data_IF_809535116506
#
_entry.id   IF_809535116506
#
_cell.length_a   1.000
_cell.length_b   1.000
_cell.length_c   1.000
_cell.angle_alpha   90.00
_cell.angle_beta   90.00
_cell.angle_gamma   90.00
#
_symmetry.space_group_name_H-M   'P 1'
#
loop_
_entity.id
_entity.type
_entity.pdbx_description
1 polymer ?
#
# COMPACT_ATOMS: atom_id res chain seq x y z
N UNK A 1 8.37 -16.57 5.23
CA UNK A 1 7.71 -16.89 6.26
C UNK A 1 8.50 -15.20 7.34
N UNK A 2 7.91 -14.49 8.07
CA UNK A 2 8.82 -13.38 8.73
C UNK A 2 7.37 -13.34 9.85
N UNK A 3 8.13 -13.32 11.03
CA UNK A 3 7.31 -12.65 12.17
C UNK A 3 7.61 -10.87 12.19
N UNK A 4 6.43 -9.94 12.32
CA UNK A 4 7.00 -8.51 11.84
C UNK A 4 5.69 -8.19 13.07
N UNK A 5 6.10 -7.47 14.16
CA UNK A 5 4.67 -6.55 15.54
C UNK A 5 4.22 -7.74 15.52
N UNK A 6 4.35 -8.95 15.84
CA UNK A 6 3.56 -9.90 16.34
C UNK A 6 3.10 -10.46 15.64
N UNK A 7 2.86 -10.22 14.00
CA UNK A 7 1.67 -11.06 13.08
C UNK A 7 2.75 -11.75 12.51
N UNK A 8 2.55 -13.27 12.24
CA UNK A 8 3.28 -13.98 11.09
C UNK A 8 2.76 -14.35 9.85
N UNK A 9 3.52 -13.54 9.03
CA UNK A 9 3.46 -13.22 7.44
C UNK A 9 3.66 -14.76 7.19
N UNK A 10 2.84 -15.77 6.34
CA UNK A 10 2.85 -16.96 5.82
C UNK A 10 3.12 -16.70 4.35
N UNK A 11 3.84 -16.54 3.69
CA UNK A 11 3.81 -16.10 1.94
C UNK A 11 4.32 -17.26 1.59
N UNK A 12 4.90 -18.42 2.18
CA UNK A 12 5.18 -19.72 0.91
C UNK A 12 3.59 -20.48 0.79
N UNK A 13 3.44 -20.61 -0.45
CA UNK A 13 2.01 -21.13 -0.51
C UNK A 13 2.21 -22.55 -0.28
N UNK A 14 3.29 -23.61 -0.44
CA UNK A 14 3.23 -25.09 0.58
C UNK A 14 3.58 -24.92 1.85
N UNK A 15 3.18 -24.13 2.62
CA UNK A 15 3.28 -23.98 3.72
C UNK A 15 1.82 -24.53 4.76
N UNK A 16 2.14 -25.48 5.38
CA UNK A 16 0.89 -25.96 5.73
C UNK A 16 1.29 -25.53 7.82
N UNK A 17 0.17 -25.42 8.48
CA UNK A 17 -0.05 -24.67 10.35
C UNK A 17 -0.39 -25.77 10.76
N UNK A 18 0.37 -26.53 11.45
CA UNK A 18 -0.02 -27.20 12.97
C UNK A 18 -0.18 -26.55 14.07
N UNK A 19 -0.03 -27.62 15.27
CA UNK A 19 -0.56 -27.00 16.65
C UNK A 19 0.51 -28.36 17.34
N UNK A 20 1.49 -27.51 17.66
CA UNK A 20 2.40 -28.90 18.45
C UNK A 20 2.24 -28.18 20.33
N UNK A 21 1.53 -28.66 21.25
CA UNK A 21 0.92 -28.69 22.44
C UNK A 21 0.68 -26.64 22.44
N UNK A 22 1.32 -26.18 23.26
CA UNK A 22 1.34 -24.34 22.58
C UNK A 22 1.95 -23.64 22.01
N UNK A 23 2.37 -24.06 20.60
CA UNK A 23 3.09 -23.62 19.71
C UNK A 23 2.38 -23.60 18.27
N UNK A 24 2.77 -22.63 17.81
CA UNK A 24 2.35 -22.70 16.27
C UNK A 24 3.67 -23.53 15.61
N UNK A 25 3.07 -24.52 14.64
CA UNK A 25 4.46 -25.28 13.89
C UNK A 25 3.95 -25.27 12.48
N UNK A 26 4.77 -24.13 11.60
CA UNK A 26 5.20 -24.21 10.23
C UNK A 26 5.94 -25.27 9.30
N UNK A 27 4.79 -26.13 8.88
CA UNK A 27 5.78 -26.96 7.94
C UNK A 27 5.52 -26.77 6.66
N UNK A 28 6.83 -27.33 5.80
CA UNK A 28 6.31 -27.08 3.83
C UNK A 28 7.53 -28.43 3.96
N UNK A 29 6.46 -28.84 2.33
CA UNK A 29 6.85 -29.78 2.01
C UNK A 29 6.60 -31.35 3.16
N UNK A 30 5.67 -31.46 4.38
CA UNK A 30 5.54 -32.22 5.33
C UNK A 30 6.72 -31.94 6.46
N UNK A 31 8.23 -31.24 6.18
CA UNK A 31 9.44 -30.73 7.22
C UNK A 31 8.76 -29.84 8.16
N UNK A 32 9.11 -29.91 9.29
CA UNK A 32 9.26 -28.96 10.15
C UNK A 32 10.20 -27.62 9.72
N UNK A 33 9.36 -26.62 9.33
CA UNK A 33 10.28 -25.66 9.04
C UNK A 33 10.55 -24.34 9.98
N UNK A 34 9.83 -24.19 11.21
CA UNK A 34 9.14 -23.30 12.04
C UNK A 34 8.79 -23.67 13.35
N UNK A 35 8.62 -22.89 14.04
CA UNK A 35 7.60 -23.30 15.64
C UNK A 35 7.78 -21.76 16.28
N UNK A 36 6.59 -21.14 16.45
CA UNK A 36 6.47 -20.23 17.75
C UNK A 36 5.48 -20.59 18.32
N UNK A 37 5.67 -20.02 20.32
CA UNK A 37 4.80 -20.32 20.92
C UNK A 37 3.41 -19.09 20.41
N UNK A 38 2.18 -19.55 20.52
CA UNK A 38 0.97 -18.75 20.28
C UNK A 38 0.95 -17.51 21.18
N UNK A 39 1.62 -17.70 22.66
CA UNK A 39 1.64 -16.25 23.25
C UNK A 39 1.98 -15.53 22.60
N UNK A 40 2.96 -15.48 21.74
CA UNK A 40 3.97 -14.72 21.16
C UNK A 40 3.36 -13.88 19.52
N UNK A 41 2.48 -14.16 19.22
CA UNK A 41 0.81 -13.62 18.14
C UNK A 41 0.25 -13.16 18.58
N UNK A 42 -0.21 -11.76 17.65
CA UNK A 42 -0.92 -11.47 17.86
C UNK A 42 -1.92 -11.59 16.32
N UNK A 43 -1.84 -12.29 15.56
CA UNK A 43 -2.04 -12.74 14.15
C UNK A 43 -1.43 -13.19 13.20
N UNK A 44 -2.04 -14.37 12.86
CA UNK A 44 -1.33 -14.92 11.19
C UNK A 44 -2.31 -14.08 9.97
N UNK A 45 -1.45 -14.31 9.05
CA UNK A 45 -1.58 -13.76 7.60
C UNK A 45 -1.36 -15.06 6.49
N UNK A 46 -2.03 -15.43 6.08
CA UNK A 46 -1.78 -16.85 4.81
C UNK A 46 -2.26 -16.76 3.66
N UNK A 47 -0.83 -16.60 2.98
CA UNK A 47 -1.14 -16.01 1.39
C UNK A 47 -1.12 -17.66 0.70
N UNK A 48 -2.20 -17.87 -0.30
CA UNK A 48 -2.22 -18.76 -0.85
C UNK A 48 -2.30 -20.05 -0.70
N UNK A 49 -2.74 -20.23 0.39
CA UNK A 49 -3.92 -21.15 1.01
C UNK A 49 -3.44 -23.26 0.98
N UNK A 50 -2.79 -23.41 1.65
CA UNK A 50 -3.27 -24.80 1.78
C UNK A 50 -4.03 -25.32 3.16
N UNK A 51 -4.38 -23.94 4.14
CA UNK A 51 -5.05 -23.82 5.55
C UNK A 51 -3.61 -24.47 6.43
N UNK A 52 -4.75 -24.55 7.55
CA UNK A 52 -4.52 -25.38 9.25
C UNK A 52 -4.92 -26.29 9.67
N UNK A 53 -4.65 -26.70 10.51
CA UNK A 53 -5.43 -27.44 11.18
C UNK A 53 -6.37 -27.29 12.32
N UNK A 54 -7.27 -27.49 12.52
CA UNK A 54 -8.55 -27.55 13.14
C UNK A 54 -7.85 -27.26 15.14
N UNK A 55 -7.11 -27.57 15.09
CA UNK A 55 -6.01 -27.39 16.61
C UNK A 55 -6.06 -25.93 16.33
N UNK A 56 -4.65 -25.90 15.24
CA UNK A 56 -4.60 -24.44 15.43
C UNK A 56 -5.92 -23.20 15.18
N UNK A 57 -6.67 -23.32 14.41
CA UNK A 57 -8.22 -23.09 14.50
C UNK A 57 -8.11 -22.59 15.89
N UNK A 58 -8.72 -23.38 17.01
CA UNK A 58 -9.05 -23.54 18.42
C UNK A 58 -8.29 -22.60 18.97
N UNK A 59 -6.83 -22.98 19.09
CA UNK A 59 -5.74 -22.15 19.10
C UNK A 59 -5.76 -20.80 19.46
N UNK A 60 -5.70 -20.25 18.15
CA UNK A 60 -5.92 -18.96 17.42
C UNK A 60 -7.25 -18.59 18.66
N UNK A 61 -8.12 -19.16 17.86
CA UNK A 61 -9.76 -18.76 18.84
C UNK A 61 -10.06 -17.99 20.62
N UNK A 62 -9.13 -19.31 20.94
CA UNK A 62 -8.90 -19.18 22.49
C UNK A 62 -8.06 -18.13 23.36
N UNK A 63 -7.08 -18.01 22.35
CA UNK A 63 -5.87 -16.87 22.38
C UNK A 63 -6.38 -15.67 21.78
N UNK A 64 -7.44 -15.67 20.87
CA UNK A 64 -7.65 -14.25 20.40
C UNK A 64 -6.22 -13.63 19.53
N UNK A 65 -6.00 -14.30 18.54
CA UNK A 65 -4.74 -14.60 17.53
C UNK A 65 -5.73 -14.74 16.44
N UNK A 66 -5.89 -13.27 15.87
CA UNK A 66 -6.01 -13.42 14.12
C UNK A 66 -5.79 -14.32 13.54
N UNK A 67 -6.80 -15.09 12.69
CA UNK A 67 -6.45 -15.36 11.53
C UNK A 67 -6.74 -15.30 9.86
N UNK A 68 -6.13 -14.63 9.32
CA UNK A 68 -6.38 -13.98 7.79
C UNK A 68 -6.17 -14.69 6.49
N UNK A 69 -6.44 -15.11 5.85
CA UNK A 69 -6.40 -15.90 4.47
C UNK A 69 -6.73 -14.66 3.37
N UNK A 70 -5.76 -14.79 2.65
CA UNK A 70 -5.58 -13.89 1.63
C UNK A 70 -5.57 -15.50 0.33
N UNK A 71 -5.34 -14.71 -0.86
CA UNK A 71 -5.84 -15.77 -2.17
C UNK A 71 -3.87 -15.14 -2.69
N UNK A 72 -3.38 -16.35 -3.51
CA UNK A 72 -1.51 -15.90 -3.82
C UNK A 72 -1.88 -14.05 -4.22
N UNK A 73 -2.65 -13.51 -5.10
CA UNK A 73 -2.49 -12.13 -5.72
C UNK A 73 -2.25 -11.39 -4.09
N UNK A 74 -2.39 -11.75 -2.95
CA UNK A 74 -2.69 -11.18 -1.54
C UNK A 74 -4.11 -10.63 -1.56
N UNK A 75 -5.29 -10.66 -2.00
CA UNK A 75 -6.57 -10.27 -2.42
C UNK A 75 -7.15 -11.05 -0.56
N UNK A 76 -7.83 -10.40 0.27
CA UNK A 76 -8.23 -11.01 1.29
C UNK A 76 -9.75 -11.74 1.03
N UNK A 77 -9.61 -13.44 1.62
CA UNK A 77 -11.06 -13.87 1.26
C UNK A 77 -11.67 -13.82 2.38
N UNK A 78 -11.07 -13.91 3.45
CA UNK A 78 -12.03 -14.21 5.11
C UNK A 78 -11.05 -14.00 6.12
N UNK A 79 -11.23 -13.42 7.61
CA UNK A 79 -10.77 -13.43 8.42
C UNK A 79 -11.36 -14.33 9.67
N UNK A 80 -11.16 -15.17 10.39
CA UNK A 80 -11.06 -16.04 11.37
C UNK A 80 -10.88 -15.40 12.60
N UNK A 81 -11.56 -15.40 13.44
CA UNK A 81 -11.71 -14.58 14.92
C UNK A 81 -12.54 -15.73 15.72
N UNK A 82 -11.57 -15.94 17.08
CA UNK A 82 -12.66 -16.56 17.90
C UNK A 82 -13.79 -15.82 18.74
N UNK A 83 -14.17 -16.71 19.70
CA UNK A 83 -15.35 -15.79 20.10
C UNK A 83 -14.86 -14.44 20.95
N UNK A 84 -16.14 -13.49 20.68
CA UNK A 84 -15.22 -12.10 21.72
C UNK A 84 -14.29 -11.47 21.55
N UNK A 85 -13.38 -11.61 20.63
CA UNK A 85 -12.00 -10.79 21.25
C UNK A 85 -11.71 -9.69 19.95
N UNK A 86 -10.90 -8.84 20.69
CA UNK A 86 -10.11 -7.75 19.66
C UNK A 86 -10.89 -6.88 19.65
N UNK A 87 -11.68 -7.10 18.23
CA UNK A 87 -11.23 -5.96 17.07
C UNK A 87 -12.42 -5.06 16.96
N UNK A 88 -13.83 -5.26 18.51
CA UNK A 88 -14.49 -3.93 18.46
C UNK A 88 -13.81 -2.99 18.66
N UNK A 89 -12.83 -3.13 19.74
CA UNK A 89 -12.02 -1.88 20.03
C UNK A 89 -11.19 -0.84 19.31
N UNK A 90 -10.24 -1.59 17.93
CA UNK A 90 -10.19 -0.54 17.07
C UNK A 90 -11.02 -0.15 16.45
N UNK A 91 -12.29 -1.47 15.68
CA UNK A 91 -13.03 -0.37 14.92
C UNK A 91 -13.70 0.63 15.87
N UNK A 92 -14.05 1.03 17.04
CA UNK A 92 -14.95 1.78 17.88
C UNK A 92 -13.65 3.17 17.34
N UNK A 93 -12.58 2.65 18.36
CA UNK A 93 -11.01 3.43 18.33
C UNK A 93 -11.14 4.59 16.98
N UNK A 94 -11.02 3.79 15.67
CA UNK A 94 -11.11 4.38 14.15
C UNK A 94 -12.76 5.55 14.10
N UNK A 95 -13.67 4.51 14.88
CA UNK A 95 -14.91 5.82 14.58
C UNK A 95 -14.83 6.83 15.37
N UNK A 96 -14.36 7.04 16.28
CA UNK A 96 -14.31 7.90 17.18
C UNK A 96 -13.23 9.18 16.23
N UNK A 97 -12.09 8.55 16.32
CA UNK A 97 -10.86 9.41 15.46
C UNK A 97 -11.48 9.46 14.55
N UNK A 98 -12.22 9.04 13.62
CA UNK A 98 -12.68 9.59 12.31
C UNK A 98 -13.67 10.65 12.29
N UNK A 99 -14.81 10.55 13.38
CA UNK A 99 -15.52 11.72 13.29
C UNK A 99 -14.98 12.90 14.70
N UNK A 100 -13.66 12.67 15.00
CA UNK A 100 -13.28 13.48 15.77
C UNK A 100 -12.02 14.59 14.38
N UNK A 101 -12.97 16.35 14.38
CA UNK A 101 -12.36 16.40 12.87
C UNK A 101 -10.77 16.98 13.55
N UNK A 102 -10.50 16.68 14.58
CA UNK A 102 -8.78 17.18 14.68
C UNK A 102 -8.01 15.94 14.99
N UNK A 103 -8.59 14.76 15.25
CA UNK A 103 -7.70 13.52 15.56
C UNK A 103 -7.50 12.99 13.57
N UNK A 104 -8.69 13.16 12.74
CA UNK A 104 -8.96 12.76 11.58
C UNK A 104 -7.98 13.62 11.02
N UNK A 105 -7.67 15.16 10.78
CA UNK A 105 -6.93 15.75 10.19
C UNK A 105 -5.39 15.45 10.51
N UNK A 106 -5.11 15.33 12.12
CA UNK A 106 -3.70 14.85 12.38
C UNK A 106 -3.67 13.76 11.09
N UNK A 107 -4.19 13.09 10.86
CA UNK A 107 -3.84 11.47 10.58
C UNK A 107 -3.74 11.72 8.82
N UNK A 108 -4.87 12.61 8.45
CA UNK A 108 -4.70 13.18 6.95
C UNK A 108 -3.51 14.14 6.86
N UNK A 109 -3.21 14.89 7.55
CA UNK A 109 -1.49 15.44 8.11
C UNK A 109 -0.06 14.42 7.50
N UNK A 110 -0.44 13.84 8.23
CA UNK A 110 0.70 12.44 7.61
C UNK A 110 0.72 11.86 6.97
N UNK A 111 -0.48 11.49 6.16
CA UNK A 111 -1.07 10.64 4.68
C UNK A 111 -0.60 11.39 3.40
N UNK A 112 -0.60 13.06 3.78
CA UNK A 112 -0.14 13.87 2.82
C UNK A 112 1.21 14.19 2.52
N UNK A 113 1.58 14.18 3.92
CA UNK A 113 3.25 14.87 4.35
C UNK A 113 3.77 13.45 3.67
N UNK A 114 3.91 12.39 4.09
CA UNK A 114 4.61 11.05 3.80
C UNK A 114 4.49 11.09 1.79
N UNK A 115 3.38 11.37 1.16
CA UNK A 115 2.76 11.44 -0.02
C UNK A 115 3.82 12.25 -0.78
N UNK A 116 3.89 13.31 -0.19
CA UNK A 116 4.19 14.64 -0.73
C UNK A 116 5.91 14.50 -0.79
N UNK A 117 6.22 13.99 0.24
CA UNK A 117 7.67 13.39 0.94
C UNK A 117 8.08 12.07 -0.68
N UNK A 118 7.62 11.23 -0.19
CA UNK A 118 7.82 10.02 -1.43
C UNK A 118 8.00 10.60 -3.18
N UNK A 119 6.67 11.33 -3.15
CA UNK A 119 6.70 12.28 -4.81
C UNK A 119 8.26 13.00 -5.04
N UNK A 120 8.42 13.62 -4.21
CA UNK A 120 9.65 14.42 -4.15
C UNK A 120 11.06 13.66 -3.94
N UNK A 121 10.97 12.57 -3.17
CA UNK A 121 12.16 11.28 -3.56
C UNK A 121 12.06 10.87 -4.90
N UNK A 122 11.15 10.40 -5.54
CA UNK A 122 11.16 9.85 -6.58
C UNK A 122 11.78 11.02 -7.38
N UNK A 123 11.31 12.37 -7.56
CA UNK A 123 12.12 13.20 -8.37
C UNK A 123 13.17 13.32 -8.22
N UNK A 124 14.02 13.66 -7.27
CA UNK A 124 15.42 13.97 -6.63
C UNK A 124 16.08 12.79 -7.23
N UNK A 125 15.90 11.51 -6.94
CA UNK A 125 16.64 10.54 -7.74
C UNK A 125 16.29 10.60 -8.82
N UNK A 126 15.42 10.95 -9.81
CA UNK A 126 15.44 11.25 -11.02
C UNK A 126 16.45 12.43 -11.54
N UNK A 127 16.75 13.36 -10.58
CA UNK A 127 17.57 14.52 -10.97
C UNK A 127 19.46 13.87 -10.71
N UNK A 128 19.22 12.95 -9.54
CA UNK A 128 20.64 12.48 -9.10
C UNK A 128 21.47 11.63 -10.56
N UNK A 129 19.96 10.71 -10.67
CA UNK A 129 20.44 9.45 -11.80
C UNK A 129 20.73 10.20 -12.98
N UNK A 130 20.29 10.76 -13.25
CA UNK A 130 20.41 12.01 -14.84
C UNK A 130 20.33 13.39 -14.97
N UNK A 131 21.25 13.93 -14.21
CA UNK A 131 21.76 15.46 -13.80
C UNK A 131 21.93 16.25 -15.52
N UNK A 132 21.82 15.91 -16.52
CA UNK A 132 21.49 16.28 -17.98
C UNK A 132 20.22 16.68 -18.07
N UNK A 133 19.66 15.95 -17.62
CA UNK A 133 17.95 15.83 -17.94
C UNK A 133 17.28 16.42 -16.93
N UNK A 134 17.65 17.35 -15.98
CA UNK A 134 17.59 17.61 -14.58
C UNK A 134 17.38 19.19 -15.04
N UNK A 135 16.10 19.43 -15.88
CA UNK A 135 15.55 21.05 -15.56
C UNK A 135 15.52 21.88 -14.68
N UNK A 136 15.20 22.91 -15.18
CA UNK A 136 14.90 23.67 -13.72
C UNK A 136 13.40 23.48 -13.38
N UNK A 137 12.77 23.26 -14.21
CA UNK A 137 11.13 22.59 -14.07
C UNK A 137 11.17 21.73 -13.52
N UNK A 138 12.26 20.59 -12.88
CA UNK A 138 11.97 19.63 -12.28
C UNK A 138 12.64 19.83 -10.68
N UNK A 139 13.92 20.93 -10.69
CA UNK A 139 14.14 21.39 -9.51
C UNK A 139 13.18 22.03 -8.72
N UNK A 140 12.58 23.02 -9.44
CA UNK A 140 11.23 23.92 -9.35
C UNK A 140 10.55 22.99 -8.16
N UNK A 141 9.79 22.44 -9.18
CA UNK A 141 9.01 20.64 -9.01
C UNK A 141 9.60 20.28 -7.22
N UNK A 142 10.62 19.60 -7.06
CA UNK A 142 11.26 19.32 -6.18
C UNK A 142 11.08 20.34 -4.86
N UNK A 143 11.75 21.63 -5.18
CA UNK A 143 11.38 22.58 -4.05
C UNK A 143 10.34 22.89 -3.58
N UNK A 144 9.04 23.10 -4.51
CA UNK A 144 8.00 23.36 -3.88
C UNK A 144 7.35 22.09 -3.16
N UNK A 145 6.98 21.09 -3.89
CA UNK A 145 7.20 19.89 -2.82
C UNK A 145 7.48 19.81 -1.71
N UNK A 146 8.82 20.18 -1.28
CA UNK A 146 9.51 20.19 -0.27
C UNK A 146 8.85 21.33 0.65
N UNK A 147 7.99 22.17 0.38
CA UNK A 147 7.70 23.61 0.66
C UNK A 147 6.24 23.17 1.10
N UNK A 148 4.95 22.09 0.21
CA UNK A 148 4.43 21.37 0.60
C UNK A 148 4.34 20.45 2.02
N UNK A 149 4.90 19.79 1.36
CA UNK A 149 5.35 18.35 2.54
C UNK A 149 5.30 19.01 4.36
N UNK A 150 5.94 19.85 4.20
CA UNK A 150 6.14 21.26 5.68
C UNK A 150 4.84 21.70 6.02
N UNK A 151 4.45 21.97 5.26
CA UNK A 151 2.92 23.30 4.58
C UNK A 151 1.69 22.20 4.95
N UNK A 152 1.66 20.61 5.36
CA UNK A 152 0.82 19.75 5.41
C UNK A 152 0.62 20.11 6.88
N UNK A 153 1.48 20.07 7.93
CA UNK A 153 1.12 19.93 9.48
C UNK A 153 0.98 21.37 9.70
N UNK A 154 1.03 22.55 8.96
CA UNK A 154 0.25 23.97 9.18
C UNK A 154 -0.91 24.14 8.64
N UNK A 155 -1.62 23.29 8.19
CA UNK A 155 -3.24 23.12 7.67
C UNK A 155 -4.02 23.27 8.95
N UNK A 156 -5.13 24.25 9.20
CA UNK A 156 -6.17 24.04 10.24
C UNK A 156 -7.32 23.45 9.67
N UNK A 157 -7.40 22.29 8.66
CA UNK A 157 -8.60 21.74 7.97
C UNK A 157 -8.38 21.35 6.58
N UNK A 158 -9.29 19.92 6.85
CA UNK A 158 -9.24 19.32 5.40
C UNK A 158 -9.67 19.82 4.52
N UNK A 159 -10.44 20.78 4.05
CA UNK A 159 -10.14 21.72 3.14
C UNK A 159 -9.08 22.27 2.37
N UNK A 160 -8.53 22.58 3.43
CA UNK A 160 -7.06 23.59 3.16
C UNK A 160 -5.74 22.17 3.08
N UNK A 161 -6.07 21.15 3.95
CA UNK A 161 -5.29 19.98 3.46
C UNK A 161 -5.58 19.52 1.85
N UNK A 162 -6.76 19.36 1.80
CA UNK A 162 -7.15 18.74 0.08
C UNK A 162 -6.61 19.74 -0.95
N UNK A 163 -6.41 21.25 -0.38
CA UNK A 163 -5.61 22.02 -1.63
C UNK A 163 -4.33 22.09 -1.63
N UNK A 164 -3.89 21.74 -0.77
CA UNK A 164 -2.30 21.62 -0.65
C UNK A 164 -2.17 20.13 -0.98
N UNK A 165 -2.67 19.12 -1.03
CA UNK A 165 -2.45 17.92 -1.93
C UNK A 165 -2.86 17.98 -3.21
N UNK A 166 -3.64 18.83 -3.70
CA UNK A 166 -3.89 18.64 -5.00
C UNK A 166 -2.98 19.88 -6.08
N UNK A 167 -2.41 20.76 -5.16
CA UNK A 167 -1.43 21.77 -5.73
C UNK A 167 0.21 20.54 -6.15
N UNK A 168 0.26 19.84 -4.52
CA UNK A 168 1.80 19.18 -4.95
C UNK A 168 1.29 18.10 -5.85
N UNK A 169 0.18 17.50 -6.03
CA UNK A 169 -0.04 16.37 -6.91
C UNK A 169 -0.18 16.94 -8.44
N UNK A 170 -0.44 18.35 -8.86
CA UNK A 170 -0.56 18.70 -9.82
C UNK A 170 1.14 19.27 -10.41
N UNK A 171 1.64 20.18 -9.34
CA UNK A 171 2.98 20.26 -9.53
C UNK A 171 4.11 18.61 -9.76
N UNK A 172 3.96 17.65 -9.21
CA UNK A 172 4.46 16.59 -9.14
C UNK A 172 4.02 15.86 -10.78
N UNK A 173 3.07 15.86 -11.09
CA UNK A 173 2.66 15.29 -12.24
C UNK A 173 2.99 15.85 -13.79
N UNK A 174 3.00 17.77 -13.08
CA UNK A 174 3.40 18.30 -14.48
C UNK A 174 4.66 18.19 -15.26
N UNK A 175 5.53 17.38 -13.80
CA UNK A 175 7.37 17.31 -14.36
C UNK A 175 7.55 15.83 -14.57
N UNK A 176 6.54 14.75 -14.22
CA UNK A 176 6.14 13.74 -14.74
C UNK A 176 6.90 12.68 -15.49
N UNK A 177 6.90 13.35 -17.01
CA UNK A 177 7.24 13.19 -18.41
C UNK A 177 8.89 12.68 -18.31
N UNK A 178 9.29 13.47 -17.17
CA UNK A 178 10.96 13.98 -17.08
C UNK A 178 11.44 12.49 -16.39
N UNK A 179 10.56 11.78 -15.86
CA UNK A 179 10.92 10.39 -15.13
C UNK A 179 11.00 9.49 -16.71
N UNK A 180 10.34 9.52 -17.79
CA UNK A 180 9.92 9.07 -18.43
C UNK A 180 11.30 8.91 -19.85
N UNK A 181 12.16 8.14 -20.19
CA UNK A 181 12.92 8.23 -20.59
C UNK A 181 13.14 7.18 -22.17
N UNK A 182 11.89 6.57 -22.86
CA UNK A 182 11.32 6.58 -23.86
C UNK A 182 9.87 7.36 -24.27
N UNK A 183 10.34 8.01 -25.44
CA UNK A 183 8.96 8.77 -25.84
C UNK A 183 8.27 8.31 -26.91
N UNK A 184 8.67 7.14 -27.03
CA UNK A 184 7.69 6.30 -28.24
C UNK A 184 6.22 5.79 -28.13
N UNK A 185 5.75 7.23 -28.26
CA UNK A 185 4.29 7.34 -28.15
C UNK A 185 3.98 7.14 -26.49
N UNK A 186 5.15 7.13 -25.41
CA UNK A 186 4.43 7.34 -24.20
C UNK A 186 4.33 9.55 -23.77
N UNK A 187 4.39 9.92 -24.23
CA UNK A 187 4.23 11.14 -24.05
C UNK A 187 3.36 11.40 -22.57
N UNK A 188 3.60 12.12 -21.86
CA UNK A 188 2.61 12.43 -20.42
C UNK A 188 1.77 13.81 -20.07
N UNK A 189 0.98 14.49 -20.30
CA UNK A 189 0.92 15.90 -20.41
C UNK A 189 0.16 16.27 -19.03
N UNK A 190 0.12 15.18 -18.36
CA UNK A 190 -0.93 15.18 -17.11
C UNK A 190 -1.89 14.21 -16.51
N UNK A 191 -2.46 14.14 -15.57
CA UNK A 191 -2.90 13.05 -14.82
C UNK A 191 -4.28 13.09 -15.22
N UNK A 192 -4.83 12.51 -15.81
CA UNK A 192 -6.20 11.72 -16.49
C UNK A 192 -6.55 10.61 -16.19
N UNK A 193 -8.12 10.40 -15.05
CA UNK A 193 -8.11 8.95 -14.65
C UNK A 193 -9.45 8.50 -15.14
N UNK A 194 -10.08 8.78 -15.53
CA UNK A 194 -11.88 8.53 -15.87
C UNK A 194 -12.44 9.15 -16.97
N UNK A 195 -12.00 8.66 -17.95
CA UNK A 195 -11.33 7.78 -18.72
C UNK A 195 -9.81 7.97 -19.17
N UNK A 196 -9.08 7.28 -18.92
CA UNK A 196 -7.27 7.20 -19.10
C UNK A 196 -7.19 8.30 -20.68
N UNK A 197 -6.79 8.99 -20.85
CA UNK A 197 -6.46 9.42 -22.26
C UNK A 197 -4.92 8.94 -22.89
N UNK A 198 -4.04 8.48 -22.07
CA UNK A 198 -3.01 8.05 -22.97
C UNK A 198 -2.72 6.89 -21.85
N UNK A 199 -1.73 5.85 -22.47
CA UNK A 199 -1.20 4.87 -22.10
C UNK A 199 -0.16 4.67 -20.86
N UNK A 200 0.11 5.84 -20.22
CA UNK A 200 0.99 6.12 -19.14
C UNK A 200 -0.44 6.61 -17.83
N UNK A 201 -1.35 6.73 -18.05
CA UNK A 201 -2.60 6.88 -17.56
C UNK A 201 -2.88 5.89 -17.18
N UNK A 202 -3.43 5.20 -18.40
CA UNK A 202 -3.49 3.35 -18.20
C UNK A 202 -2.91 2.54 -17.18
N UNK A 203 -1.80 2.41 -17.48
CA UNK A 203 -1.24 1.98 -16.30
C UNK A 203 -1.06 2.36 -14.93
N UNK A 204 -0.62 3.95 -14.92
CA UNK A 204 -0.96 4.42 -13.21
C UNK A 204 -2.43 3.72 -12.69
N UNK A 205 -3.88 4.22 -13.67
CA UNK A 205 -5.02 3.94 -13.23
C UNK A 205 -4.95 2.52 -12.86
N UNK A 206 -4.22 1.73 -13.67
CA UNK A 206 -4.42 -0.33 -13.44
C UNK A 206 -3.76 -0.25 -11.92
N UNK A 207 -2.43 -0.06 -11.82
CA UNK A 207 -1.46 -0.05 -10.55
C UNK A 207 -2.26 0.76 -9.00
N UNK A 208 -2.93 1.91 -9.29
CA UNK A 208 -3.30 2.48 -8.20
C UNK A 208 -4.29 1.77 -8.09
N UNK A 209 -5.50 1.15 -8.67
CA UNK A 209 -6.61 0.34 -8.44
C UNK A 209 -6.49 -1.10 -7.12
N UNK A 210 -5.11 -1.48 -8.03
CA UNK A 210 -4.51 -3.01 -7.62
C UNK A 210 -4.13 -2.29 -6.17
N UNK A 211 -3.10 -1.66 -6.06
CA UNK A 211 -2.90 -0.97 -4.74
C UNK A 211 -3.91 -0.77 -3.64
N UNK A 212 -4.82 0.04 -4.19
CA UNK A 212 -6.16 0.09 -3.53
C UNK A 212 -6.85 -0.88 -3.16
N UNK A 213 -6.65 -2.31 -3.81
CA UNK A 213 -7.36 -3.46 -3.03
C UNK A 213 -6.58 -4.20 -2.05
N UNK A 214 -4.74 -4.20 -2.38
CA UNK A 214 -3.84 -4.89 -1.68
C UNK A 214 -4.48 -4.01 -0.36
N UNK A 215 -4.22 -2.27 0.13
CA UNK A 215 -4.26 -1.71 1.39
C UNK A 215 -5.82 -2.25 1.87
N UNK A 216 -6.78 -1.98 1.02
CA UNK A 216 -8.10 -2.28 1.60
C UNK A 216 -8.40 -3.99 2.24
N UNK A 217 -7.68 -4.92 1.56
CA UNK A 217 -7.24 -5.86 2.10
C UNK A 217 -6.37 -6.20 3.40
N UNK A 218 -5.41 -5.62 3.39
CA UNK A 218 -4.52 -4.78 4.41
C UNK A 218 -5.56 -4.85 5.75
N UNK A 219 -5.87 -3.68 5.24
CA UNK A 219 -7.03 -3.35 6.32
C UNK A 219 -8.32 -4.35 7.09
N UNK A 220 -8.44 -4.90 6.07
CA UNK A 220 -9.57 -5.95 6.53
C UNK A 220 -8.46 -7.28 7.28
N UNK A 221 -7.80 -7.16 6.96
CA UNK A 221 -6.69 -8.39 7.50
C UNK A 221 -6.38 -7.96 8.71
N UNK A 222 -5.90 -6.52 9.09
CA UNK A 222 -5.76 -6.50 10.47
C UNK A 222 -7.04 -5.79 11.58
N UNK A 223 -7.96 -5.29 10.92
CA UNK A 223 -9.31 -5.43 11.38
C UNK A 223 -9.75 -3.79 11.30
N UNK A 224 -9.08 -3.63 11.13
CA UNK A 224 -10.04 -1.69 10.61
C UNK A 224 -11.48 -2.09 9.83
N UNK A 225 -12.26 -1.07 9.73
CA UNK A 225 -13.27 -0.72 8.19
C UNK A 225 -12.61 -0.22 7.82
N UNK A 226 -12.52 -1.36 6.18
CA UNK A 226 -11.85 -0.25 5.16
C UNK A 226 -12.97 1.19 4.45
N UNK A 227 -14.35 1.18 5.02
CA UNK A 227 -14.78 2.01 3.90
C UNK A 227 -14.47 3.42 5.50
N UNK A 228 -14.20 3.59 5.63
CA UNK A 228 -13.90 4.64 7.26
C UNK A 228 -13.00 5.17 7.28
N UNK A 229 -12.66 6.28 6.42
CA UNK A 229 -11.07 6.74 6.33
C UNK A 229 -11.20 7.98 7.06
N UNK A 230 -9.61 9.06 7.47
CA UNK A 230 -9.59 10.06 7.86
C UNK A 230 -9.72 11.17 7.17
N UNK A 231 -9.33 11.02 5.61
CA UNK A 231 -9.01 12.01 5.19
C UNK A 231 -9.89 12.42 3.61
N UNK A 232 -9.71 10.90 3.14
CA UNK A 232 -11.02 11.10 2.23
C UNK A 232 -12.63 10.88 2.70
N UNK A 233 -13.29 11.38 2.29
CA UNK A 233 -14.55 11.12 2.66
C UNK A 233 -15.76 9.64 2.51
N UNK A 234 -16.22 9.90 3.69
CA UNK A 234 -17.31 8.37 3.63
C UNK A 234 -18.02 8.19 2.19
N UNK A 235 -18.03 7.22 1.18
CA UNK A 235 -18.85 7.30 0.15
C UNK A 235 -19.31 5.68 0.76
N UNK A 236 -20.59 4.78 0.14
CA UNK A 236 -21.11 3.91 0.17
C UNK A 236 -20.53 3.14 -0.56
N UNK A 237 -19.51 1.67 -0.16
CA UNK A 237 -19.07 0.65 -1.33
C UNK A 237 -17.40 1.55 -1.65
N UNK A 238 -16.89 2.23 -0.85
CA UNK A 238 -15.83 2.98 -1.71
C UNK A 238 -15.03 2.95 -0.46
N UNK A 239 -14.05 2.18 -0.22
CA UNK A 239 -12.40 1.92 0.83
C UNK A 239 -11.81 3.08 1.16
N UNK A 240 -12.59 4.04 1.50
CA UNK A 240 -11.74 5.15 2.00
C UNK A 240 -10.67 5.41 2.54
N UNK A 241 -10.27 4.15 3.69
CA UNK A 241 -9.11 4.23 3.93
C UNK A 241 -7.87 4.13 3.94
N UNK A 242 -8.33 2.44 2.80
CA UNK A 242 -6.99 1.92 2.04
C UNK A 242 -6.65 3.32 0.80
N UNK A 243 -7.81 4.34 0.59
CA UNK A 243 -7.43 5.57 -0.64
C UNK A 243 -6.56 6.27 0.85
N UNK A 244 -6.84 6.70 2.04
CA UNK A 244 -5.93 7.06 2.85
C UNK A 244 -4.22 6.43 2.70
N UNK A 245 -4.53 5.54 3.23
CA UNK A 245 -3.09 4.68 3.24
C UNK A 245 -2.26 4.47 2.17
N UNK A 246 -3.41 4.37 0.89
CA UNK A 246 -2.49 4.22 0.21
C UNK A 246 -1.43 5.43 -0.71
N UNK A 247 -1.91 6.70 0.19
CA UNK A 247 -1.34 8.08 -0.17
C UNK A 247 0.51 7.89 -0.10
N UNK A 248 0.90 7.37 1.18
CA UNK A 248 2.28 7.12 0.77
C UNK A 248 2.87 6.00 0.45
N UNK A 249 2.01 5.13 -0.07
CA UNK A 249 2.56 4.38 -1.27
C UNK A 249 2.38 4.46 -2.66
N UNK A 250 1.83 5.64 -3.03
CA UNK A 250 1.52 5.89 -4.62
C UNK A 250 2.89 6.02 -5.77
N UNK A 251 3.98 7.04 -5.21
CA UNK A 251 4.75 7.26 -5.96
C UNK A 251 5.84 6.62 -5.69
N UNK A 252 6.53 6.06 -4.69
CA UNK A 252 7.10 4.93 -4.28
C UNK A 252 7.09 3.84 -5.06
N UNK A 253 5.93 3.26 -4.67
CA UNK A 253 5.02 1.75 -5.28
C UNK A 253 4.77 1.50 -6.61
N UNK A 254 3.83 2.38 -6.79
CA UNK A 254 3.02 2.12 -8.31
C UNK A 254 4.09 3.32 -9.25
N UNK A 255 4.03 4.63 -9.02
CA UNK A 255 4.98 5.33 -10.09
C UNK A 255 6.05 4.76 -10.82
N UNK A 256 7.36 4.66 -9.46
CA UNK A 256 8.37 4.00 -10.21
C UNK A 256 8.26 2.65 -10.72
N UNK A 257 7.21 2.18 -10.78
CA UNK A 257 7.12 0.39 -11.12
C UNK A 257 6.47 1.01 -12.83
N UNK A 258 5.88 1.85 -12.24
CA UNK A 258 5.18 2.39 -14.33
C UNK A 258 6.14 2.82 -14.90
N UNK A 259 7.36 3.85 -14.24
CA UNK A 259 8.24 4.41 -15.34
C UNK A 259 9.08 3.17 -15.47
N UNK A 260 9.65 2.21 -14.83
CA UNK A 260 9.83 1.01 -14.84
C UNK A 260 9.82 0.29 -15.55
N UNK A 261 8.41 0.01 -16.21
CA UNK A 261 8.07 -0.44 -17.22
C UNK A 261 8.12 -0.16 -18.25
N UNK A 262 8.26 1.02 -18.37
CA UNK A 262 8.34 1.96 -19.88
C UNK A 262 9.54 2.08 -20.22
N UNK A 263 10.57 2.61 -19.49
CA UNK A 263 11.94 2.87 -19.52
C UNK A 263 12.87 1.35 -19.92
N UNK A 264 12.17 0.07 -19.30
CA UNK A 264 12.86 -0.83 -19.63
C UNK A 264 12.30 -1.84 -20.83
N UNK A 265 11.32 -0.62 -21.68
CA UNK A 265 10.75 -1.54 -23.07
C UNK A 265 9.86 -2.75 -22.23
N UNK A 266 9.40 -2.81 -20.66
CA UNK A 266 8.57 -3.86 -20.44
C UNK A 266 6.98 -4.12 -21.54
N UNK A 267 6.74 -2.73 -21.81
CA UNK A 267 5.19 -2.36 -22.45
C UNK A 267 5.55 -1.32 -23.56
N UNK A 268 4.60 -1.58 -24.53
CA UNK A 268 4.93 -0.75 -25.55
C UNK A 268 3.56 -0.30 -26.29
N UNK A 269 3.36 0.58 -26.65
CA UNK A 269 2.09 1.43 -27.47
C UNK A 269 0.71 0.29 -28.10
N UNK A 270 1.34 -0.85 -28.44
CA UNK A 270 0.75 -1.63 -29.11
C UNK A 270 0.02 -2.84 -28.15
N UNK A 271 0.50 -2.66 -27.15
CA UNK A 271 -0.27 -3.20 -25.52
C UNK A 271 -1.30 -2.72 -25.43
N UNK A 272 -1.83 -1.64 -26.04
CA UNK A 272 -2.74 -0.42 -25.61
C UNK A 272 -4.10 -0.39 -26.71
N UNK A 273 -5.29 -0.48 -26.44
CA UNK A 273 -6.72 -0.19 -27.13
C UNK A 273 -6.78 0.79 -26.85
N UNK A 274 -7.25 1.89 -27.49
CA UNK A 274 -7.52 3.45 -27.58
C UNK A 274 -9.41 3.29 -27.94
N UNK A 275 -10.66 3.67 -27.25
CA UNK A 275 -12.03 3.66 -27.94
C UNK A 275 -12.58 4.82 -26.90
N UNK A 276 -13.19 5.55 -27.65
CA UNK A 276 -13.92 6.65 -27.19
C UNK A 276 -14.99 6.18 -25.91
N UNK A 277 -15.54 5.26 -25.93
CA UNK A 277 -15.79 4.88 -24.77
C UNK A 277 -15.86 4.26 -23.43
N UNK A 278 -14.60 4.10 -23.46
CA UNK A 278 -13.45 3.58 -22.35
C UNK A 278 -11.94 4.42 -22.40
N UNK A 279 -11.63 5.30 -22.88
CA UNK A 279 -10.21 5.47 -22.94
C UNK A 279 -9.22 4.99 -23.62
N UNK A 280 -7.88 4.91 -23.54
CA UNK A 280 -6.66 3.72 -23.57
C UNK A 280 -6.66 3.04 -22.50
N UNK A 281 -6.67 1.63 -22.66
CA UNK A 281 -7.13 0.34 -21.66
C UNK A 281 -5.81 -0.54 -22.04
N UNK A 282 -5.10 -1.04 -21.01
CA UNK A 282 -4.12 -2.14 -21.47
C UNK A 282 -5.04 -3.51 -22.11
N UNK A 283 -4.60 -4.05 -23.26
CA UNK A 283 -4.67 -5.34 -23.35
C UNK A 283 -4.26 -6.68 -23.02
N UNK A 284 -4.99 -7.44 -22.65
CA UNK A 284 -5.25 -8.51 -22.40
C UNK A 284 -3.73 -9.30 -21.99
N UNK A 285 -2.86 -9.55 -23.27
CA UNK A 285 -1.81 -10.06 -23.18
C UNK A 285 -0.60 -9.27 -22.35
N UNK A 286 -0.71 -8.25 -22.47
CA UNK A 286 0.08 -7.47 -21.40
C UNK A 286 -0.20 -7.07 -20.26
N UNK A 287 -1.51 -7.16 -19.59
CA UNK A 287 -2.19 -7.25 -18.58
C UNK A 287 -1.68 -8.45 -17.91
N UNK A 288 -1.83 -9.33 -18.53
CA UNK A 288 -0.74 -10.59 -17.98
C UNK A 288 0.61 -11.06 -17.90
N UNK A 289 1.58 -10.04 -18.60
CA UNK A 289 2.75 -9.89 -18.56
C UNK A 289 2.63 -9.06 -17.43
N UNK A 290 2.72 -7.60 -17.55
CA UNK A 290 2.57 -6.64 -16.41
C UNK A 290 2.57 -7.06 -14.87
N UNK A 291 1.49 -7.80 -14.65
CA UNK A 291 0.61 -8.84 -13.69
C UNK A 291 1.95 -9.80 -12.78
N UNK A 292 2.71 -10.56 -14.15
CA UNK A 292 3.96 -11.42 -13.61
C UNK A 292 4.83 -10.20 -12.74
N UNK A 293 5.38 -9.14 -13.64
CA UNK A 293 6.24 -8.39 -12.68
C UNK A 293 5.66 -7.69 -11.86
N UNK A 294 4.47 -7.46 -11.40
CA UNK A 294 3.75 -7.02 -10.19
C UNK A 294 4.33 -8.04 -9.16
N UNK A 295 4.23 -8.92 -9.74
CA UNK A 295 4.12 -10.23 -8.73
C UNK A 295 5.40 -10.43 -8.23
N UNK A 296 6.28 -10.02 -9.12
CA UNK A 296 7.89 -10.49 -9.09
C UNK A 296 8.48 -9.03 -8.42
N UNK A 297 7.65 -7.89 -8.24
CA UNK A 297 8.08 -6.49 -7.54
C UNK A 297 7.80 -6.90 -6.36
N UNK A 298 6.68 -7.44 -6.00
CA UNK A 298 6.58 -7.46 -4.49
C UNK A 298 7.30 -8.29 -3.92
N UNK A 299 7.86 -9.21 -4.42
CA UNK A 299 8.79 -10.11 -4.10
C UNK A 299 10.58 -9.65 -3.38
N UNK A 300 10.77 -8.84 -4.31
CA UNK A 300 11.86 -7.60 -3.51
C UNK A 300 12.05 -7.28 -2.64
N UNK A 301 13.14 -7.18 -1.99
CA UNK A 301 13.48 -6.62 -0.36
C UNK A 301 13.75 -5.02 -0.10
N UNK A 302 13.06 -4.66 0.22
CA UNK A 302 13.16 -2.85 0.64
C UNK A 302 13.19 -3.05 2.33
N UNK A 303 14.18 -2.05 2.70
CA UNK A 303 14.13 -1.44 4.24
C UNK A 303 13.15 -0.86 4.64
N UNK A 304 12.84 -1.75 5.50
CA UNK A 304 11.12 -0.68 6.52
C UNK A 304 11.78 0.33 6.86
N UNK A 305 11.19 1.84 6.71
CA UNK A 305 12.18 3.38 7.37
C UNK A 305 11.74 2.97 8.79
N UNK A 306 10.66 2.83 9.24
CA UNK A 306 10.34 2.85 10.94
C UNK A 306 11.01 1.56 11.42
N UNK A 307 10.80 0.60 11.13
CA UNK A 307 10.91 -0.94 11.88
C UNK A 307 12.46 -1.75 11.45
N UNK A 308 13.32 -0.28 10.64
CA UNK A 308 14.45 -0.83 10.51
C UNK A 308 14.68 -2.19 10.24
N UNK A 309 13.70 -3.03 9.76
CA UNK A 309 13.73 -4.54 9.03
C UNK A 309 13.64 -4.90 7.06
N UNK A 310 14.34 -5.35 6.68
CA UNK A 310 14.04 -5.78 5.36
C UNK A 310 13.04 -7.12 5.03
N UNK A 311 12.15 -6.27 4.31
CA UNK A 311 11.04 -7.28 3.99
C UNK A 311 10.33 -7.28 2.68
N UNK A 312 9.52 -8.28 2.37
CA UNK A 312 9.09 -8.14 1.15
C UNK A 312 8.44 -6.96 0.80
N UNK A 313 8.59 -5.94 -0.81
CA UNK A 313 7.45 -5.17 -0.66
C UNK A 313 6.35 -5.55 -0.92
N UNK A 314 5.55 -6.62 -1.09
CA UNK A 314 4.14 -6.96 -0.92
C UNK A 314 4.01 -6.88 0.42
N UNK A 315 4.84 -6.95 1.47
CA UNK A 315 4.16 -6.67 3.03
C UNK A 315 4.23 -5.21 3.28
N UNK A 316 4.60 -4.17 2.91
CA UNK A 316 4.60 -2.85 3.04
C UNK A 316 3.08 -2.19 3.37
N UNK A 317 1.98 -3.11 2.51
CA UNK A 317 0.70 -2.56 2.79
C UNK A 317 0.25 -3.10 4.09
N UNK A 318 0.55 -4.23 4.57
CA UNK A 318 0.51 -4.73 5.79
C UNK A 318 0.68 -3.75 6.64
N UNK A 319 2.21 -4.29 7.00
CA UNK A 319 2.86 -3.17 7.95
C UNK A 319 2.54 -1.79 8.38
N UNK A 320 2.26 -0.76 7.41
CA UNK A 320 1.91 0.26 7.23
C UNK A 320 0.59 0.35 7.98
N UNK A 321 -0.64 -0.25 7.61
CA UNK A 321 -2.13 -0.67 8.26
C UNK A 321 -1.86 -1.18 9.90
N UNK A 322 -1.05 -2.16 10.28
CA UNK A 322 -0.62 -2.71 11.68
C UNK A 322 -0.34 -1.41 12.42
N UNK A 323 0.95 -0.65 12.05
CA UNK A 323 1.18 0.40 12.71
C UNK A 323 0.44 2.01 12.53
N UNK A 324 -0.71 1.62 11.59
CA UNK A 324 -1.98 2.36 12.37
C UNK A 324 -3.00 1.86 13.04
N UNK A 325 -3.07 0.60 13.40
CA UNK A 325 -3.72 0.25 14.40
C UNK A 325 -3.30 0.47 15.21
N UNK A 326 -2.02 0.16 15.55
CA UNK A 326 -1.35 0.71 17.35
C UNK A 326 -1.40 2.59 17.55
N UNK A 327 -0.96 2.98 16.51
CA UNK A 327 -1.32 4.15 16.58
C UNK A 327 -2.90 4.46 17.08
N UNK A 328 -3.96 4.03 16.65
CA UNK A 328 -5.57 4.13 16.55
C UNK A 328 -6.11 3.83 18.25
N UNK A 329 -5.33 2.84 18.36
CA UNK A 329 -5.18 1.86 19.65
C UNK A 329 -4.80 2.74 21.04
N UNK A 330 -3.41 3.60 20.73
CA UNK A 330 -2.58 4.56 21.96
C UNK A 330 -1.38 4.05 21.72
N UNK A 331 -0.75 2.49 21.13
CA UNK A 331 0.33 2.03 21.44
C UNK A 331 1.38 2.70 20.76
N UNK A 332 1.17 3.36 20.01
CA UNK A 332 2.28 4.55 19.36
C UNK A 332 1.82 6.01 19.64
N UNK A 333 2.91 6.98 19.98
CA UNK A 333 2.72 8.22 20.01
C UNK A 333 2.76 8.93 18.59
N UNK A 334 2.95 8.21 17.99
CA UNK A 334 2.58 8.79 16.32
C UNK A 334 2.25 7.79 15.43
N UNK A 335 1.83 8.28 14.15
CA UNK A 335 1.56 7.49 12.93
C UNK A 335 2.66 7.50 12.34
N UNK A 336 3.83 6.47 11.93
CA UNK A 336 5.08 6.80 11.27
C UNK A 336 4.89 6.36 9.68
N UNK A 337 4.04 7.41 9.26
CA UNK A 337 3.60 6.69 7.51
C UNK A 337 5.23 6.30 7.17
N UNK A 338 4.62 5.80 6.03
CA UNK A 338 5.88 5.47 4.77
C UNK A 338 6.86 6.51 4.16
N UNK A 339 8.07 6.64 4.55
CA UNK A 339 8.99 7.86 4.20
C UNK A 339 10.14 6.94 3.94
N UNK A 340 9.92 6.51 1.90
CA UNK A 340 11.26 5.88 1.24
C UNK A 340 12.12 6.96 1.14
N UNK A 341 13.71 6.44 1.55
CA UNK A 341 14.43 6.88 1.02
C UNK A 341 15.92 6.27 -0.02
#
# INVERSE_FOLDING_TARGET
MKKLLNTLYVTNPEAYLCKADDALVVRVDGEKAMQLPFHLLEGIVMFGYLGCSPAVFEACAKQGISLAFLDAGGRFLARVEGPVSGNVLLRRAQYRASDDEGAALALAQRFVAAKVHNARIVLQRCMRDYPEDAGEDLADAVKALKGHELGAFSTCGADELRGLEGDAAHRYFSVFDRLLRVQDGFAFAGRTRRPPRDPVNALLSFFYSMLSREVASACETVGFDPQVGFFHRDRPGRASLALDVMEELRAWYVDRFVVSLINRRQVCVADFDSSEATGVVLGDAARKNVLGLWQQRKQEQVMHPFLKEKVPVGLVPFLQVQLLARYVRGDLDDYPAFIWR
#
